data_IF_035349775775
#
_entry.id   IF_035349775775
#
_cell.length_a   1.000
_cell.length_b   1.000
_cell.length_c   1.000
_cell.angle_alpha   90.00
_cell.angle_beta   90.00
_cell.angle_gamma   90.00
#
_symmetry.space_group_name_H-M   'P 1'
#
loop_
_entity.id
_entity.type
_entity.pdbx_description
1 polymer ?
#
# COMPACT_ATOMS: atom_id res chain seq x y z
N UNK A 1 23.45 32.07 -2.33
CA UNK A 1 21.94 32.13 -1.60
C UNK A 1 21.49 31.61 -3.05
N UNK A 2 21.21 30.39 -3.39
CA UNK A 2 20.26 29.90 -4.28
C UNK A 2 19.22 29.32 -3.76
N UNK A 3 18.33 28.73 -4.38
CA UNK A 3 17.37 28.05 -4.02
C UNK A 3 17.84 27.13 -4.50
N UNK A 4 16.99 25.64 -3.88
CA UNK A 4 17.27 24.33 -4.93
C UNK A 4 16.03 24.40 -5.70
N UNK A 5 16.40 24.54 -7.32
CA UNK A 5 15.33 24.15 -8.23
C UNK A 5 14.59 23.00 -7.94
N UNK A 6 13.47 22.58 -7.71
CA UNK A 6 12.68 21.54 -8.42
C UNK A 6 13.22 21.10 -9.74
N UNK A 7 13.56 20.26 -9.66
CA UNK A 7 14.66 18.75 -10.50
C UNK A 7 13.08 18.59 -10.77
N UNK A 8 12.40 18.80 -12.68
CA UNK A 8 11.73 17.81 -12.95
C UNK A 8 12.27 16.72 -13.28
N UNK A 9 12.02 15.69 -11.90
CA UNK A 9 12.06 14.02 -11.93
C UNK A 9 11.92 13.46 -13.30
N UNK A 10 13.10 12.96 -14.09
CA UNK A 10 12.46 12.79 -14.88
C UNK A 10 11.81 11.13 -15.18
N UNK A 11 11.17 10.97 -16.06
CA UNK A 11 10.07 9.48 -15.70
C UNK A 11 10.79 8.74 -15.78
N UNK A 12 11.67 8.47 -16.37
CA UNK A 12 12.87 7.53 -16.11
C UNK A 12 13.00 7.07 -14.93
N UNK A 13 13.67 7.90 -14.59
CA UNK A 13 14.23 7.65 -12.69
C UNK A 13 12.96 7.46 -11.72
N UNK A 14 11.95 7.68 -11.93
CA UNK A 14 10.67 7.33 -11.30
C UNK A 14 10.31 5.88 -11.87
N UNK A 15 10.16 5.45 -12.92
CA UNK A 15 9.52 3.99 -13.55
C UNK A 15 11.06 3.31 -12.94
N UNK A 16 12.63 3.14 -13.27
CA UNK A 16 13.52 2.97 -12.24
C UNK A 16 13.45 2.53 -11.14
N UNK A 17 13.39 3.80 -10.20
CA UNK A 17 13.15 3.72 -8.52
C UNK A 17 11.74 2.63 -8.01
N UNK A 18 10.49 2.49 -9.24
CA UNK A 18 9.30 1.50 -9.02
C UNK A 18 9.83 0.17 -9.14
N UNK A 19 10.86 -0.12 -10.46
CA UNK A 19 11.00 -1.12 -10.98
C UNK A 19 11.98 -1.65 -9.88
N UNK A 20 12.89 -0.82 -9.21
CA UNK A 20 13.92 -1.30 -8.20
C UNK A 20 13.10 -1.68 -7.08
N UNK A 21 12.05 -0.85 -6.52
CA UNK A 21 11.58 -1.56 -5.26
C UNK A 21 10.15 -2.63 -5.48
N UNK A 22 9.76 -2.75 -6.53
CA UNK A 22 9.11 -4.18 -7.22
C UNK A 22 9.80 -5.06 -6.55
N UNK A 23 11.46 -4.87 -7.54
CA UNK A 23 12.42 -5.97 -6.93
C UNK A 23 12.62 -6.23 -5.72
N UNK A 24 12.89 -5.64 -4.99
CA UNK A 24 13.63 -5.40 -3.34
C UNK A 24 12.62 -5.88 -2.77
N UNK A 25 10.95 -5.68 -3.45
CA UNK A 25 9.81 -6.58 -2.78
C UNK A 25 9.40 -7.76 -3.17
N UNK A 26 10.95 -8.58 -3.83
CA UNK A 26 10.61 -9.74 -4.45
C UNK A 26 9.96 -10.50 -5.03
N UNK A 27 9.21 -9.40 -6.40
CA UNK A 27 8.92 -10.54 -7.45
C UNK A 27 10.10 -10.40 -8.42
N UNK A 28 9.66 -11.13 -8.75
CA UNK A 28 10.45 -12.28 -9.69
C UNK A 28 10.55 -12.10 -11.47
N UNK A 29 9.63 -11.28 -11.42
CA UNK A 29 8.96 -10.96 -12.86
C UNK A 29 8.97 -9.42 -13.36
N UNK A 30 10.23 -8.60 -13.13
CA UNK A 30 9.75 -6.92 -12.87
C UNK A 30 10.50 -7.02 -14.15
N UNK A 31 9.31 -6.43 -15.57
CA UNK A 31 10.38 -5.80 -16.87
C UNK A 31 11.24 -4.31 -16.75
N UNK A 32 11.88 -4.35 -17.74
CA UNK A 32 12.93 -3.24 -17.73
C UNK A 32 12.06 -1.88 -17.69
N UNK A 33 12.51 -0.61 -16.92
CA UNK A 33 12.53 0.45 -17.47
C UNK A 33 11.89 0.94 -18.74
N UNK A 34 12.61 0.56 -19.29
CA UNK A 34 12.95 0.65 -21.14
C UNK A 34 11.52 -0.22 -21.80
N UNK A 35 10.98 -1.25 -21.07
CA UNK A 35 9.64 -2.05 -21.27
C UNK A 35 8.61 -1.30 -20.87
N UNK A 36 8.46 -0.64 -19.69
CA UNK A 36 7.24 0.41 -19.59
C UNK A 36 7.49 1.34 -20.22
N UNK A 37 8.70 1.97 -20.77
CA UNK A 37 8.14 3.15 -21.94
C UNK A 37 7.37 2.90 -23.08
N UNK A 38 7.88 1.29 -23.88
CA UNK A 38 7.83 1.11 -24.69
C UNK A 38 6.28 0.19 -24.88
N UNK A 39 5.97 -0.05 -23.30
CA UNK A 39 4.49 -0.59 -23.31
C UNK A 39 3.47 0.33 -23.65
N UNK A 40 3.74 2.16 -23.16
CA UNK A 40 2.93 3.18 -23.25
C UNK A 40 2.62 3.66 -24.98
N UNK A 41 3.18 2.46 -25.95
CA UNK A 41 2.86 3.00 -27.37
C UNK A 41 3.16 1.82 -28.51
N UNK A 42 3.47 0.81 -27.68
CA UNK A 42 3.34 -0.66 -28.06
C UNK A 42 2.51 -1.45 -27.46
N UNK A 43 1.74 -2.25 -28.40
CA UNK A 43 0.93 -3.41 -28.36
C UNK A 43 1.30 -4.47 -28.88
N UNK A 44 1.50 -5.50 -28.33
CA UNK A 44 2.11 -6.46 -29.23
C UNK A 44 2.68 -7.74 -27.87
N UNK A 45 2.56 -9.07 -28.33
CA UNK A 45 2.38 -9.91 -27.58
C UNK A 45 3.94 -10.04 -26.82
N UNK A 46 5.10 -9.50 -27.31
CA UNK A 46 6.07 -9.88 -26.97
C UNK A 46 6.38 -8.92 -25.39
N UNK A 47 5.43 -7.77 -25.88
CA UNK A 47 5.49 -6.48 -24.38
C UNK A 47 4.31 -6.74 -23.31
N UNK A 48 3.40 -7.12 -23.90
CA UNK A 48 2.57 -7.77 -22.88
C UNK A 48 3.11 -9.16 -21.67
N UNK A 49 3.27 -9.86 -22.48
CA UNK A 49 3.95 -11.08 -21.32
C UNK A 49 4.69 -10.93 -20.33
N UNK A 50 5.55 -10.21 -20.21
CA UNK A 50 6.05 -9.71 -19.26
C UNK A 50 5.21 -8.66 -17.78
N UNK A 51 4.52 -8.11 -18.44
CA UNK A 51 3.78 -7.22 -17.73
C UNK A 51 2.24 -8.74 -16.90
N UNK A 52 1.48 -9.13 -17.71
CA UNK A 52 0.78 -10.57 -17.67
C UNK A 52 2.02 -11.15 -16.62
N UNK A 53 2.79 -11.51 -16.65
CA UNK A 53 3.51 -12.25 -15.39
C UNK A 53 3.95 -11.89 -14.22
N UNK A 54 4.46 -10.11 -14.13
CA UNK A 54 4.05 -8.92 -13.38
C UNK A 54 3.14 -9.13 -12.39
N UNK A 55 1.84 -8.66 -13.24
CA UNK A 55 0.58 -9.00 -12.47
C UNK A 55 0.27 -9.78 -11.96
N UNK A 56 0.18 -10.98 -12.39
CA UNK A 56 0.18 -12.27 -11.62
C UNK A 56 0.99 -12.56 -10.70
N UNK A 57 2.19 -12.15 -10.50
CA UNK A 57 3.48 -12.06 -9.31
C UNK A 57 2.71 -11.23 -8.38
N UNK A 58 2.43 -9.93 -8.57
CA UNK A 58 1.43 -9.20 -7.80
C UNK A 58 0.59 -9.64 -6.88
N UNK A 59 -0.73 -9.76 -7.47
CA UNK A 59 -1.59 -10.56 -7.22
C UNK A 59 -1.43 -11.91 -6.42
N UNK A 60 -0.50 -12.74 -6.44
CA UNK A 60 0.15 -14.12 -5.47
C UNK A 60 0.59 -13.44 -4.55
N UNK A 61 1.16 -12.30 -4.26
CA UNK A 61 2.54 -11.99 -3.10
C UNK A 61 1.43 -11.20 -2.73
N UNK A 62 0.28 -10.08 -2.67
CA UNK A 62 -0.52 -9.88 -1.92
C UNK A 62 -1.94 -11.22 -1.36
N UNK A 63 -1.82 -12.13 -1.68
CA UNK A 63 -2.56 -12.71 -1.27
C UNK A 63 -4.37 -12.64 -2.03
N UNK A 64 -4.15 -11.96 -2.77
CA UNK A 64 -5.43 -11.92 -3.61
C UNK A 64 -6.01 -13.20 -3.66
N UNK A 65 -4.95 -13.68 -4.72
CA UNK A 65 -5.24 -15.32 -5.00
C UNK A 65 -4.26 -16.29 -4.86
N UNK A 66 -5.19 -17.57 -4.25
CA UNK A 66 -4.46 -18.26 -3.96
C UNK A 66 -3.98 -18.98 -4.86
N UNK A 67 -3.02 -19.85 -5.28
CA UNK A 67 -2.44 -20.68 -6.16
C UNK A 67 -2.65 -21.59 -6.34
N UNK A 68 -3.42 -21.98 -4.93
CA UNK A 68 -3.63 -23.71 -5.00
C UNK A 68 -4.55 -23.68 -5.86
N UNK A 69 -5.34 -23.24 -6.06
CA UNK A 69 -6.22 -23.34 -7.50
C UNK A 69 -6.02 -23.75 -8.91
N UNK A 70 -5.03 -23.07 -9.10
CA UNK A 70 -4.42 -23.24 -10.85
C UNK A 70 -3.13 -24.91 -10.15
N UNK A 71 -2.86 -25.85 -10.38
CA UNK A 71 -1.92 -26.46 -10.27
C UNK A 71 -1.29 -26.69 -11.82
N UNK A 72 0.19 -26.23 -11.78
CA UNK A 72 0.97 -25.81 -12.85
C UNK A 72 0.00 -24.68 -14.03
N UNK A 73 0.46 -23.36 -13.28
CA UNK A 73 0.48 -22.22 -14.88
C UNK A 73 1.75 -23.10 -15.73
N UNK A 74 1.54 -23.29 -17.10
CA UNK A 74 2.69 -23.62 -17.79
C UNK A 74 2.16 -22.96 -19.04
N UNK A 75 1.19 -22.38 -19.41
CA UNK A 75 0.62 -21.54 -20.24
C UNK A 75 0.21 -20.15 -20.25
N UNK A 76 0.91 -19.36 -21.44
CA UNK A 76 0.67 -17.89 -21.60
C UNK A 76 -1.02 -17.33 -21.23
N UNK A 77 -1.89 -18.36 -21.78
CA UNK A 77 -3.12 -18.24 -21.41
C UNK A 77 -3.70 -18.44 -20.03
N UNK A 78 -2.77 -19.15 -19.25
CA UNK A 78 -3.37 -19.30 -17.76
C UNK A 78 -2.97 -18.23 -16.91
N UNK A 79 -2.33 -17.56 -17.06
CA UNK A 79 -1.40 -16.53 -16.54
C UNK A 79 -2.84 -14.94 -16.94
N UNK A 80 -2.96 -15.23 -17.89
CA UNK A 80 -3.91 -14.16 -18.18
C UNK A 80 -5.62 -13.95 -17.48
N UNK A 81 -6.30 -15.96 -17.61
CA UNK A 81 -7.57 -15.97 -16.57
C UNK A 81 -6.85 -15.74 -15.37
N UNK A 82 -5.99 -16.02 -14.61
CA UNK A 82 -5.61 -15.98 -13.49
C UNK A 82 -5.51 -14.04 -13.07
N UNK A 83 -5.40 -13.58 -13.90
CA UNK A 83 -4.83 -12.00 -13.49
C UNK A 83 -6.51 -11.49 -13.74
N UNK A 84 -7.03 -12.04 -14.74
CA UNK A 84 -8.64 -11.56 -15.15
C UNK A 84 -9.42 -11.69 -13.50
N UNK A 85 -9.28 -12.93 -13.06
CA UNK A 85 -9.98 -13.32 -11.76
C UNK A 85 -9.22 -12.45 -10.44
N UNK A 86 -8.02 -12.47 -10.65
CA UNK A 86 -7.34 -11.44 -9.41
C UNK A 86 -8.07 -9.90 -9.89
N UNK A 87 -7.91 -9.31 -10.71
CA UNK A 87 -8.31 -7.84 -11.04
C UNK A 87 -10.09 -8.13 -10.36
N UNK A 88 -10.73 -8.82 -10.91
CA UNK A 88 -12.07 -8.77 -10.86
C UNK A 88 -12.34 -8.80 -9.29
N UNK A 89 -11.54 -9.32 -8.42
CA UNK A 89 -11.40 -9.59 -6.62
C UNK A 89 -11.13 -8.75 -6.27
N UNK A 90 -10.12 -7.88 -6.67
CA UNK A 90 -9.87 -6.71 -6.34
C UNK A 90 -10.39 -5.41 -6.76
N UNK A 91 -11.43 -5.71 -7.64
CA UNK A 91 -12.38 -4.36 -7.41
C UNK A 91 -12.59 -3.91 -9.26
N UNK A 92 -11.36 -4.44 -9.72
CA UNK A 92 -10.92 -3.52 -11.37
C UNK A 92 -11.90 -4.47 -12.28
N UNK A 93 -12.78 -3.75 -12.72
CA UNK A 93 -13.98 -3.86 -13.85
C UNK A 93 -13.64 -3.69 -14.90
N UNK A 94 -13.04 -4.10 -16.06
CA UNK A 94 -13.16 -3.88 -17.70
C UNK A 94 -13.80 -4.66 -18.38
N UNK A 95 -14.05 -4.01 -19.84
CA UNK A 95 -14.88 -4.67 -20.59
C UNK A 95 -13.24 -5.84 -21.59
N UNK A 96 -12.31 -5.42 -21.39
CA UNK A 96 -11.04 -6.28 -21.77
C UNK A 96 -10.83 -7.45 -21.00
N UNK A 97 -11.44 -7.70 -19.86
CA UNK A 97 -11.37 -8.61 -18.69
C UNK A 97 -12.59 -9.65 -18.78
N UNK A 98 -13.57 -9.62 -19.57
CA UNK A 98 -14.90 -10.15 -19.73
C UNK A 98 -14.37 -10.66 -21.12
N UNK A 99 -13.59 -10.29 -22.09
CA UNK A 99 -13.45 -10.38 -23.33
C UNK A 99 -12.01 -11.93 -23.03
N UNK A 100 -11.57 -12.07 -21.58
CA UNK A 100 -10.23 -12.81 -21.37
C UNK A 100 -10.79 -14.06 -21.46
N UNK A 101 -12.10 -14.50 -20.92
CA UNK A 101 -13.02 -15.51 -20.94
C UNK A 101 -13.03 -16.08 -22.31
N UNK A 102 -13.95 -15.11 -23.29
CA UNK A 102 -14.34 -15.49 -24.56
C UNK A 102 -13.42 -15.92 -25.61
N UNK A 103 -13.63 -17.21 -25.88
CA UNK A 103 -12.94 -17.52 -27.23
C UNK A 103 -13.04 -16.76 -28.67
N UNK A 104 -12.35 -15.24 -28.40
CA UNK A 104 -12.24 -14.60 -29.50
C UNK A 104 -11.55 -13.70 -29.85
N UNK A 105 -10.54 -13.49 -30.55
CA UNK A 105 -9.28 -12.91 -31.32
C UNK A 105 -9.32 -11.94 -31.21
N UNK A 106 -10.38 -10.56 -30.99
CA UNK A 106 -10.64 -9.53 -31.53
C UNK A 106 -10.31 -8.55 -30.09
N UNK A 107 -10.17 -8.72 -29.40
CA UNK A 107 -10.13 -7.59 -28.31
C UNK A 107 -8.81 -8.19 -27.38
N UNK A 108 -7.69 -8.28 -27.59
CA UNK A 108 -6.45 -8.38 -26.42
C UNK A 108 -6.24 -7.44 -25.72
N UNK A 109 -6.44 -6.70 -24.50
CA UNK A 109 -6.25 -5.86 -23.78
C UNK A 109 -4.46 -5.46 -24.84
N UNK A 110 -4.37 -4.24 -24.52
CA UNK A 110 -3.37 -3.76 -25.26
C UNK A 110 -2.16 -3.37 -23.60
N UNK A 111 -1.33 -3.12 -24.10
CA UNK A 111 0.21 -3.27 -22.91
C UNK A 111 -0.50 -1.97 -22.10
N UNK A 112 -0.95 -0.50 -22.31
CA UNK A 112 -1.60 0.82 -21.66
C UNK A 112 -2.80 0.41 -20.67
N UNK A 113 -3.32 -0.74 -20.96
CA UNK A 113 -4.48 -1.33 -20.06
C UNK A 113 -4.15 -1.86 -18.83
N UNK A 114 -3.06 -3.23 -19.50
CA UNK A 114 -2.20 -3.68 -18.82
C UNK A 114 -1.53 -2.68 -17.08
N UNK A 115 -1.35 -1.47 -18.04
CA UNK A 115 -0.46 -0.68 -17.28
C UNK A 115 -1.33 -0.21 -16.22
N UNK A 116 -2.79 0.54 -16.90
CA UNK A 116 -3.49 0.85 -15.83
C UNK A 116 -4.05 0.01 -15.22
N UNK A 117 -4.16 -1.17 -15.23
CA UNK A 117 -4.55 -2.54 -14.49
C UNK A 117 -3.49 -2.11 -12.94
N UNK A 118 -2.07 -2.24 -13.46
CA UNK A 118 -0.97 -2.02 -12.33
C UNK A 118 -1.24 -1.36 -11.42
N UNK A 119 -1.32 0.30 -12.35
CA UNK A 119 -1.90 1.89 -11.75
C UNK A 119 -2.72 1.54 -10.82
N UNK A 120 -3.88 1.06 -11.28
CA UNK A 120 -5.20 1.02 -10.11
C UNK A 120 -4.83 -0.07 -8.81
N UNK A 121 -4.58 -1.45 -9.19
CA UNK A 121 -3.46 -1.93 -8.21
C UNK A 121 -2.34 -1.08 -6.90
N UNK A 122 -1.40 -0.64 -7.61
CA UNK A 122 -0.94 0.75 -7.05
C UNK A 122 -1.53 1.49 -5.96
N UNK A 123 -2.09 1.61 -6.46
CA UNK A 123 -3.50 3.08 -6.26
C UNK A 123 -4.24 2.35 -4.69
N UNK A 124 -4.99 0.82 -5.01
CA UNK A 124 -5.70 0.30 -4.04
C UNK A 124 -4.62 -0.01 -2.72
N UNK A 125 -3.64 0.28 -2.67
CA UNK A 125 -2.75 0.06 -1.02
C UNK A 125 -1.97 -1.18 -1.79
N UNK A 126 -2.04 -2.15 -2.39
CA UNK A 126 -1.48 -3.62 -2.93
C UNK A 126 0.30 -3.30 -2.50
N UNK A 127 0.77 -1.86 -2.98
CA UNK A 127 1.93 -2.04 -2.85
C UNK A 127 2.18 -1.98 -0.87
N UNK A 128 1.12 -1.51 -0.47
CA UNK A 128 1.50 -1.72 0.79
C UNK A 128 1.77 -2.87 1.52
N UNK A 129 0.74 -3.78 1.35
CA UNK A 129 0.61 -5.09 1.43
C UNK A 129 1.69 -6.04 0.92
N UNK A 130 2.46 -5.68 -0.06
CA UNK A 130 3.47 -6.03 -0.80
C UNK A 130 4.60 -5.95 0.29
N UNK A 131 5.10 -4.51 0.72
CA UNK A 131 6.16 -4.46 1.48
C UNK A 131 5.96 -5.06 2.98
N UNK A 132 4.68 -4.53 3.47
CA UNK A 132 4.51 -5.46 4.61
C UNK A 132 4.50 -6.89 4.95
N UNK A 133 4.11 -7.71 3.75
CA UNK A 133 4.59 -9.10 3.65
C UNK A 133 5.97 -9.30 3.93
N UNK A 134 6.99 -8.00 3.16
CA UNK A 134 8.42 -9.00 3.29
C UNK A 134 9.14 -8.18 3.81
N UNK A 135 8.43 -6.77 4.68
CA UNK A 135 8.62 -6.43 6.20
C UNK A 135 9.01 -7.89 7.30
N UNK A 136 7.86 -8.82 6.90
CA UNK A 136 7.00 -9.79 8.17
C UNK A 136 8.21 -10.96 7.51
N UNK A 137 8.47 -10.99 6.72
CA UNK A 137 9.75 -12.22 6.07
C UNK A 137 10.82 -11.86 6.46
N UNK A 138 11.13 -10.48 6.14
CA UNK A 138 12.67 -10.05 6.84
C UNK A 138 12.61 -10.48 8.32
N UNK A 139 11.68 -9.72 9.13
CA UNK A 139 11.53 -9.68 10.99
C UNK A 139 11.18 -11.54 11.19
N UNK A 140 10.86 -11.85 10.47
CA UNK A 140 10.77 -13.55 10.82
C UNK A 140 12.34 -14.05 10.38
N UNK A 141 13.08 -13.93 9.40
CA UNK A 141 14.63 -14.37 9.03
C UNK A 141 15.65 -13.67 10.15
N UNK A 142 14.90 -12.53 10.28
CA UNK A 142 15.54 -11.19 12.10
C UNK A 142 15.57 -11.85 12.88
N UNK A 143 14.49 -12.54 13.41
CA UNK A 143 13.85 -13.32 14.34
C UNK A 143 14.13 -15.00 14.66
N UNK A 144 15.17 -15.50 13.50
CA UNK A 144 15.31 -17.04 13.57
C UNK A 144 16.59 -16.74 14.66
N UNK A 145 15.95 -17.64 16.08
CA UNK A 145 16.58 -17.11 17.15
C UNK A 145 17.45 -18.40 17.03
N UNK A 146 18.76 -18.19 16.89
CA UNK A 146 19.68 -18.74 17.44
C UNK A 146 19.82 -19.61 18.08
N UNK A 147 19.25 -21.19 18.14
CA UNK A 147 18.50 -21.64 18.53
C UNK A 147 18.71 -21.59 20.26
N UNK A 148 17.84 -20.61 21.25
CA UNK A 148 17.67 -20.81 21.97
C UNK A 148 16.50 -21.80 22.51
N UNK A 149 17.14 -23.35 22.48
CA UNK A 149 15.96 -23.99 23.27
C UNK A 149 15.47 -23.42 24.49
N UNK A 150 14.42 -23.59 25.05
CA UNK A 150 13.45 -23.12 25.76
C UNK A 150 13.81 -24.43 27.20
N UNK A 151 15.22 -23.54 28.02
CA UNK A 151 15.06 -24.35 29.32
C UNK A 151 14.15 -24.74 29.64
N UNK A 152 13.93 -26.26 29.91
CA UNK A 152 12.92 -26.57 30.30
C UNK A 152 12.70 -25.72 31.85
N UNK A 153 11.21 -25.13 32.18
CA UNK A 153 11.07 -24.03 33.20
C UNK A 153 10.94 -25.31 34.25
N UNK A 154 12.56 -25.08 35.21
CA UNK A 154 12.38 -25.70 36.28
C UNK A 154 13.53 -24.77 37.24
N UNK A 155 12.59 -23.86 38.01
CA UNK A 155 13.75 -23.64 39.09
C UNK A 155 14.48 -22.65 39.03
N UNK A 156 14.53 -21.79 37.53
CA UNK A 156 15.80 -20.80 37.59
C UNK A 156 15.06 -19.19 38.16
N UNK A 157 15.24 -19.54 39.44
CA UNK A 157 15.47 -17.61 39.98
C UNK A 157 16.17 -16.74 38.98
N UNK A 158 15.02 -16.12 37.71
CA UNK A 158 15.36 -14.88 36.83
C UNK A 158 16.30 -14.04 37.87
N UNK A 159 17.32 -14.22 36.92
CA UNK A 159 18.53 -13.57 36.79
C UNK A 159 18.22 -11.82 37.54
N UNK A 160 18.73 -11.29 38.81
CA UNK A 160 18.32 -10.16 38.62
C UNK A 160 18.59 -8.95 37.44
N UNK A 161 20.43 -9.14 37.01
CA UNK A 161 20.47 -8.62 35.65
C UNK A 161 19.52 -8.81 34.64
N UNK A 162 18.71 -9.76 34.61
CA UNK A 162 17.80 -10.29 33.27
C UNK A 162 16.72 -9.76 33.19
N UNK A 163 16.31 -9.53 34.84
CA UNK A 163 15.03 -8.87 34.98
C UNK A 163 14.85 -6.94 34.76
N UNK A 164 16.03 -6.36 34.85
CA UNK A 164 16.60 -5.41 34.85
C UNK A 164 16.98 -5.24 33.37
N UNK A 165 17.59 -5.66 32.71
CA UNK A 165 17.25 -5.90 31.13
C UNK A 165 16.13 -5.54 30.84
N UNK A 166 15.04 -7.01 30.63
CA UNK A 166 13.76 -6.67 30.62
C UNK A 166 12.97 -5.78 30.69
N UNK A 167 13.18 -5.15 31.78
CA UNK A 167 12.38 -3.72 32.24
C UNK A 167 13.24 -2.97 31.38
N UNK A 168 13.91 -2.53 31.47
CA UNK A 168 14.83 -1.90 30.26
C UNK A 168 14.48 -1.72 28.83
N UNK A 169 14.21 -2.73 28.17
CA UNK A 169 13.72 -3.29 27.09
C UNK A 169 12.19 -2.86 26.89
N UNK A 170 11.50 -3.01 27.97
CA UNK A 170 10.10 -2.31 28.15
C UNK A 170 9.74 -1.24 28.54
N UNK A 171 10.99 -0.19 28.89
CA UNK A 171 11.14 1.31 28.61
C UNK A 171 11.34 2.16 27.77
N UNK A 172 12.01 1.38 26.81
CA UNK A 172 12.18 1.61 25.65
C UNK A 172 11.30 1.06 24.48
N UNK A 173 10.72 0.31 24.56
CA UNK A 173 9.44 -0.25 23.77
C UNK A 173 8.38 1.28 23.95
N UNK A 174 8.22 1.32 25.39
CA UNK A 174 7.10 2.85 25.80
C UNK A 174 7.63 3.37 25.09
N UNK A 175 9.01 4.17 25.42
CA UNK A 175 9.07 5.35 24.75
C UNK A 175 9.43 5.62 23.04
N UNK A 176 9.69 4.33 22.49
CA UNK A 176 9.54 4.62 21.09
C UNK A 176 7.96 5.00 21.00
N UNK A 177 7.22 3.77 21.59
CA UNK A 177 5.21 4.19 21.32
C UNK A 177 5.11 5.82 21.79
N UNK A 178 5.35 6.22 22.52
CA UNK A 178 4.87 7.73 22.89
C UNK A 178 5.33 8.76 21.74
N UNK A 179 6.78 8.39 21.49
CA UNK A 179 7.27 8.82 19.89
C UNK A 179 6.14 8.95 19.14
N UNK A 180 6.25 7.98 18.50
CA UNK A 180 5.61 7.58 17.78
C UNK A 180 3.57 8.34 17.45
N UNK A 181 3.93 7.89 18.35
CA UNK A 181 2.19 9.27 19.21
C UNK A 181 1.91 9.92 18.43
N UNK A 182 3.19 10.77 19.33
CA UNK A 182 3.69 12.40 19.32
C UNK A 182 4.28 12.47 17.77
N UNK A 183 4.66 11.68 17.01
CA UNK A 183 4.58 12.28 15.54
C UNK A 183 3.48 12.64 15.08
N UNK A 184 2.82 10.76 14.98
CA UNK A 184 1.53 10.95 14.31
C UNK A 184 0.45 12.11 14.66
N UNK A 185 0.54 12.78 16.17
CA UNK A 185 -0.82 13.83 16.06
C UNK A 185 -0.20 15.11 15.54
N UNK A 186 1.34 15.26 15.81
CA UNK A 186 2.11 16.60 14.78
C UNK A 186 1.77 16.00 13.10
N UNK A 187 2.25 15.04 12.87
CA UNK A 187 1.84 15.52 11.22
C UNK A 187 -0.30 15.49 11.19
N UNK A 188 -0.90 14.89 12.12
CA UNK A 188 -2.33 15.07 11.74
C UNK A 188 -3.34 16.78 11.83
N UNK A 189 -2.00 17.45 12.63
CA UNK A 189 -2.01 18.76 12.93
C UNK A 189 -2.11 19.22 12.12
N UNK A 190 -0.99 19.04 11.63
CA UNK A 190 -0.14 19.48 9.70
C UNK A 190 -1.01 19.61 9.15
N UNK A 191 -1.89 18.37 8.93
CA UNK A 191 -2.56 18.21 7.61
C UNK A 191 -4.23 18.86 8.14
N UNK A 192 -4.14 19.27 8.62
CA UNK A 192 -5.53 19.91 10.03
C UNK A 192 -5.34 21.40 9.21
N UNK A 193 -4.07 21.85 9.34
CA UNK A 193 -3.89 23.16 8.94
C UNK A 193 -3.51 23.12 7.88
N UNK A 194 -3.62 22.39 7.00
CA UNK A 194 -3.06 22.51 5.42
C UNK A 194 -4.81 22.69 4.93
N UNK A 195 -5.81 21.79 5.27
CA UNK A 195 -7.03 21.35 4.91
C UNK A 195 -8.03 22.67 5.27
N UNK A 196 -7.45 23.34 6.44
CA UNK A 196 -8.12 24.70 6.97
C UNK A 196 -7.90 25.58 6.52
N UNK A 197 -6.67 25.96 5.67
CA UNK A 197 -5.87 26.51 4.75
C UNK A 197 -6.15 26.92 3.45
N UNK A 198 -6.99 25.28 3.24
CA UNK A 198 -6.84 25.21 1.46
C UNK A 198 -8.98 25.63 1.44
N UNK A 199 -9.42 25.29 2.09
CA UNK A 199 -11.19 25.48 2.47
C UNK A 199 -11.33 27.26 2.73
N UNK A 200 -10.11 27.64 3.65
CA UNK A 200 -10.55 29.56 3.31
C UNK A 200 -9.92 29.97 2.29
N UNK A 201 -9.39 29.33 1.00
CA UNK A 201 -8.72 29.84 0.03
C UNK A 201 -9.67 29.75 -1.20
N UNK A 202 -10.63 28.56 -1.04
CA UNK A 202 -11.79 28.28 -2.02
C UNK A 202 -12.32 29.30 -1.78
N UNK A 203 -12.87 30.20 -0.79
CA UNK A 203 -13.93 31.33 -0.83
C UNK A 203 -13.64 32.58 -2.08
N UNK A 204 -12.49 32.45 -2.49
CA UNK A 204 -12.38 33.85 -3.30
C UNK A 204 -12.24 33.65 -4.66
N UNK A 205 -12.86 32.59 -5.39
CA UNK A 205 -13.41 32.00 -7.03
C UNK A 205 -14.69 32.18 -7.43
N UNK A 206 -15.48 31.96 -6.07
CA UNK A 206 -17.24 31.82 -6.72
C UNK A 206 -18.22 33.35 -6.20
N UNK A 207 -17.21 34.50 -7.33
CA UNK A 207 -17.91 35.94 -7.24
C UNK A 207 -18.62 35.48 -8.55
N UNK A 208 -20.15 35.74 -8.12
CA UNK A 208 -21.55 36.17 -9.28
C UNK A 208 -21.93 34.77 -9.69
N UNK A 209 -22.71 34.11 -9.74
CA UNK A 209 -24.19 34.17 -9.56
C UNK A 209 -24.69 32.71 -8.36
N UNK A 210 -25.19 33.00 -7.60
CA UNK A 210 -26.49 32.40 -6.96
C UNK A 210 -26.69 32.86 -5.44
N UNK A 211 -27.24 34.14 -5.53
CA UNK A 211 -27.81 34.94 -3.93
C UNK A 211 -29.22 34.50 -3.83
N UNK A 212 -29.31 32.99 -3.64
CA UNK A 212 -30.43 33.00 -2.96
C UNK A 212 -30.76 31.78 -1.96
N UNK A 213 -30.87 31.83 -0.53
CA UNK A 213 -30.81 31.35 1.09
C UNK A 213 -29.56 31.19 1.32
N UNK A 214 -29.54 32.50 1.33
CA UNK A 214 -28.64 32.43 2.90
C UNK A 214 -29.88 32.71 4.17
N UNK A 215 -29.49 32.11 5.13
CA UNK A 215 -30.07 31.71 6.59
C UNK A 215 -29.47 30.28 7.10
N UNK A 216 -28.46 30.57 8.05
CA UNK A 216 -28.57 30.04 9.66
C UNK A 216 -28.36 28.70 9.92
N UNK A 217 -27.21 28.40 10.40
CA UNK A 217 -26.26 28.49 11.84
C UNK A 217 -25.43 27.84 11.95
N UNK A 218 -24.35 28.45 12.72
CA UNK A 218 -23.37 28.35 13.50
C UNK A 218 -23.50 27.06 13.94
N UNK A 219 -22.96 25.44 14.23
CA UNK A 219 -22.70 24.53 15.55
C UNK A 219 -21.66 23.55 14.88
N UNK A 220 -20.82 24.15 16.20
CA UNK A 220 -19.32 23.69 15.98
C UNK A 220 -19.42 22.12 16.40
N UNK A 221 -18.35 21.24 16.06
CA UNK A 221 -18.85 19.48 16.84
C UNK A 221 -17.74 19.91 17.45
N UNK A 222 -17.79 20.20 18.57
CA UNK A 222 -17.53 19.72 20.55
C UNK A 222 -18.21 19.51 20.83
N UNK A 223 -19.27 18.38 20.42
CA UNK A 223 -19.89 17.24 21.69
C UNK A 223 -19.69 16.08 21.53
N UNK A 224 -19.32 15.49 20.60
CA UNK A 224 -18.96 14.43 20.78
C UNK A 224 -17.52 13.64 21.16
N UNK A 225 -16.82 14.89 21.20
CA UNK A 225 -15.37 14.38 21.84
C UNK A 225 -15.29 14.29 23.45
N UNK A 226 -16.02 14.84 24.10
CA UNK A 226 -16.44 14.73 25.37
C UNK A 226 -17.06 13.24 25.93
N UNK A 227 -17.78 13.03 25.13
CA UNK A 227 -18.55 11.43 25.10
C UNK A 227 -17.98 10.16 25.04
N UNK A 228 -16.95 10.30 24.04
CA UNK A 228 -15.54 8.86 24.50
C UNK A 228 -14.95 9.18 25.45
N UNK A 229 -14.59 9.90 26.13
CA UNK A 229 -13.63 10.12 27.38
C UNK A 229 -14.94 9.89 28.51
N UNK A 230 -15.44 10.25 28.83
CA UNK A 230 -16.86 9.26 29.73
C UNK A 230 -17.14 8.25 29.86
N UNK A 231 -16.97 7.36 28.33
CA UNK A 231 -17.43 5.99 28.35
C UNK A 231 -16.12 5.46 28.73
N UNK A 232 -14.84 5.71 28.84
CA UNK A 232 -13.23 4.92 28.95
C UNK A 232 -13.57 4.84 30.52
N UNK A 233 -14.12 6.11 31.20
CA UNK A 233 -13.83 5.99 32.21
C UNK A 233 -14.94 5.37 33.39
N UNK A 234 -15.93 4.32 32.74
CA UNK A 234 -16.95 3.45 33.01
C UNK A 234 -16.36 2.39 33.37
N UNK A 235 -15.66 1.86 32.50
CA UNK A 235 -15.42 0.46 32.92
C UNK A 235 -14.75 0.18 34.23
N UNK A 236 -15.01 -0.18 35.46
CA UNK A 236 -14.57 -0.35 36.62
C UNK A 236 -13.97 -2.16 36.58
N UNK A 237 -12.53 -1.70 36.79
CA UNK A 237 -11.65 -2.73 37.15
C UNK A 237 -11.50 -4.27 36.58
#
# INVERSE_FOLDING_TARGET
MQRPGRRAVKVQEVVAALCNLLTAAGLDSVPTPEAFRRAKFNCGPEVEDPFWRLLASVLKTANIISVEAFPKLSGASDYRKLVAVGLWQSGYHTDWIKCVGERGEQCGPCSRDLLLALGWLLATGTLETLLAHRAQQLDATRLEPAGVTPPTVHGALLDRPSLRKLQWLIGCLRFQRRSLLSMQEERSKLMYMVLSSSSSSSSTFISSHNSALQEDTVQAPYHTVMQLDKMLSMVPL
#
